data_IF_464414425385
#
_entry.id   IF_464414425385
#
_cell.length_a   1.000
_cell.length_b   1.000
_cell.length_c   1.000
_cell.angle_alpha   90.00
_cell.angle_beta   90.00
_cell.angle_gamma   90.00
#
_symmetry.space_group_name_H-M   'P 1'
#
loop_
_entity.id
_entity.type
_entity.pdbx_description
1 polymer ?
#
# COMPACT_ATOMS: atom_id res chain seq x y z
N UNK A 1 -1.63 1.06 -10.98
CA UNK A 1 -1.39 1.97 -12.10
C UNK A 1 -1.54 3.58 -11.72
N UNK A 2 -2.21 4.19 -10.81
CA UNK A 2 -2.39 5.43 -10.15
C UNK A 2 -1.80 5.84 -9.08
N UNK A 3 -1.19 4.66 -8.12
CA UNK A 3 -0.28 4.91 -6.92
C UNK A 3 1.13 5.21 -7.87
N UNK A 4 1.50 4.96 -8.96
CA UNK A 4 3.00 4.74 -8.93
C UNK A 4 2.71 6.03 -9.53
N UNK A 5 1.96 7.19 -9.94
CA UNK A 5 1.93 7.89 -10.94
C UNK A 5 1.83 9.48 -9.66
N UNK A 6 1.30 9.23 -8.43
CA UNK A 6 1.16 10.16 -7.00
C UNK A 6 2.63 10.06 -6.47
N UNK A 7 3.15 8.74 -6.01
CA UNK A 7 4.53 8.22 -5.70
C UNK A 7 5.59 9.21 -6.53
N UNK A 8 6.05 9.46 -7.77
CA UNK A 8 6.57 10.10 -8.18
C UNK A 8 6.37 11.41 -8.44
N UNK A 9 4.79 12.04 -8.33
CA UNK A 9 4.25 13.20 -8.34
C UNK A 9 4.94 14.33 -6.92
N UNK A 10 4.88 13.34 -5.83
CA UNK A 10 5.33 14.00 -4.74
C UNK A 10 6.82 14.15 -4.70
N UNK A 11 7.53 12.69 -5.11
CA UNK A 11 9.06 12.98 -5.37
C UNK A 11 9.73 13.89 -6.16
N UNK A 12 8.71 14.42 -7.08
CA UNK A 12 8.84 15.55 -7.42
C UNK A 12 9.09 16.82 -7.28
N UNK A 13 8.08 17.16 -6.55
CA UNK A 13 7.82 18.05 -6.06
C UNK A 13 8.70 18.20 -4.52
N UNK A 14 9.04 17.42 -4.21
CA UNK A 14 10.15 17.31 -2.83
C UNK A 14 11.84 17.59 -3.70
N UNK A 15 12.29 16.94 -4.74
CA UNK A 15 13.39 17.03 -5.31
C UNK A 15 13.21 18.67 -6.10
N UNK A 16 12.61 19.32 -6.53
CA UNK A 16 12.35 20.77 -6.65
C UNK A 16 12.04 21.53 -5.59
N UNK A 17 11.29 21.15 -4.50
CA UNK A 17 11.97 22.05 -3.15
C UNK A 17 13.28 21.99 -2.66
N UNK A 18 13.51 20.82 -2.58
CA UNK A 18 15.24 20.43 -1.62
C UNK A 18 16.33 21.13 -2.78
N UNK A 19 16.12 20.84 -4.16
CA UNK A 19 16.96 21.69 -4.97
C UNK A 19 17.09 22.87 -5.20
N UNK A 20 15.90 24.05 -4.90
CA UNK A 20 15.41 25.30 -4.70
C UNK A 20 16.19 25.72 -3.76
N UNK A 21 16.36 24.43 -2.62
CA UNK A 21 16.59 25.30 -1.06
C UNK A 21 17.83 25.17 -1.07
N UNK A 22 18.74 24.48 -1.72
CA UNK A 22 20.40 24.27 -1.54
C UNK A 22 20.45 24.87 -3.04
N UNK A 23 20.21 25.74 -3.73
CA UNK A 23 20.61 26.41 -5.06
C UNK A 23 20.40 27.46 -4.55
N UNK A 24 19.28 27.93 -3.71
CA UNK A 24 19.38 29.09 -2.85
C UNK A 24 20.04 29.46 -2.00
N UNK A 25 20.63 28.72 -1.23
CA UNK A 25 21.56 28.86 -0.28
C UNK A 25 23.23 29.17 -1.17
N UNK A 26 23.32 28.39 -1.99
CA UNK A 26 24.37 28.86 -3.11
C UNK A 26 24.72 30.07 -3.35
N UNK A 27 23.91 30.52 -4.23
CA UNK A 27 23.36 31.95 -4.26
C UNK A 27 23.54 33.02 -3.53
N UNK A 28 23.03 32.56 -2.56
CA UNK A 28 22.77 33.48 -1.20
C UNK A 28 24.53 33.61 -0.90
N UNK A 29 25.06 32.44 -0.66
CA UNK A 29 26.44 32.71 0.28
C UNK A 29 27.86 33.35 -1.21
N UNK A 30 27.19 32.91 -1.95
CA UNK A 30 27.73 33.43 -3.51
C UNK A 30 27.71 35.52 -3.50
N UNK A 31 26.89 36.14 -2.65
CA UNK A 31 26.59 37.34 -2.78
C UNK A 31 25.33 37.82 -3.76
N UNK A 32 24.75 37.46 -3.99
CA UNK A 32 23.59 37.21 -5.59
C UNK A 32 22.37 36.87 -4.65
N UNK A 33 21.78 37.59 -3.51
CA UNK A 33 20.73 37.59 -2.89
C UNK A 33 19.33 37.55 -3.88
N UNK A 34 19.18 38.22 -4.48
CA UNK A 34 18.17 38.59 -5.16
C UNK A 34 17.80 37.46 -6.08
N UNK A 35 18.94 36.75 -6.58
CA UNK A 35 19.01 35.14 -7.31
C UNK A 35 18.84 34.32 -6.39
N UNK A 36 19.27 34.68 -5.27
CA UNK A 36 18.83 33.48 -3.91
C UNK A 36 17.48 33.59 -3.90
N UNK A 37 16.18 34.71 -3.36
CA UNK A 37 15.13 34.74 -3.31
C UNK A 37 13.96 34.14 -4.52
N UNK A 38 14.78 34.91 -5.77
CA UNK A 38 13.79 34.63 -7.03
C UNK A 38 14.02 32.57 -7.01
N UNK A 39 15.04 32.04 -6.86
CA UNK A 39 15.05 30.29 -6.72
C UNK A 39 14.30 29.71 -5.66
N UNK A 40 14.61 30.43 -4.12
CA UNK A 40 13.34 30.01 -3.43
C UNK A 40 12.38 30.05 -3.94
N UNK A 41 11.95 30.85 -4.25
CA UNK A 41 10.33 30.95 -4.53
C UNK A 41 10.20 30.48 -5.44
N UNK A 42 10.76 30.25 -6.73
CA UNK A 42 10.11 29.29 -7.90
C UNK A 42 10.56 27.67 -7.05
N UNK A 43 11.58 27.28 -6.04
CA UNK A 43 10.95 25.80 -5.54
C UNK A 43 10.03 25.53 -4.27
N UNK A 44 9.46 26.95 -3.69
CA UNK A 44 8.03 27.20 -2.98
C UNK A 44 7.21 26.78 -3.96
N UNK A 45 6.68 27.59 -4.95
CA UNK A 45 5.66 27.85 -5.60
C UNK A 45 4.88 26.61 -6.20
N UNK A 46 5.62 25.09 -6.35
CA UNK A 46 5.26 24.34 -7.20
C UNK A 46 4.24 23.21 -5.87
N UNK A 47 5.10 23.44 -4.72
CA UNK A 47 5.15 22.99 -3.41
C UNK A 47 3.82 23.74 -2.51
N UNK A 48 3.58 24.24 -2.24
CA UNK A 48 2.16 25.16 -2.10
C UNK A 48 1.12 25.44 -3.63
N UNK A 49 0.99 24.86 -4.43
CA UNK A 49 0.12 24.78 -5.34
C UNK A 49 -0.38 23.36 -5.13
N UNK A 50 0.46 22.12 -5.01
CA UNK A 50 0.08 20.99 -4.98
C UNK A 50 -0.42 20.79 -3.64
N UNK A 51 -0.23 21.66 -2.69
CA UNK A 51 -0.75 21.41 -1.22
C UNK A 51 -2.60 22.57 -1.70
N UNK A 52 -1.92 23.58 -2.17
CA UNK A 52 -3.81 23.98 -2.19
C UNK A 52 -4.53 22.92 -2.64
N UNK A 53 -4.40 22.58 -4.18
CA UNK A 53 -5.39 21.53 -4.83
C UNK A 53 -5.19 20.33 -4.03
N UNK A 54 -4.34 19.90 -2.77
CA UNK A 54 -4.83 19.13 -2.08
C UNK A 54 -5.54 19.13 -0.88
N UNK A 55 -5.29 20.45 -0.01
CA UNK A 55 -6.57 21.23 0.72
C UNK A 55 -8.44 21.65 -0.44
N UNK A 56 -8.40 21.93 -1.15
CA UNK A 56 -9.53 21.85 -1.96
C UNK A 56 -10.13 20.55 -1.88
N UNK A 57 -9.18 19.92 -2.35
CA UNK A 57 -10.00 18.15 -2.72
C UNK A 57 -10.35 17.96 -1.42
N UNK A 58 -9.31 17.82 -0.30
CA UNK A 58 -9.94 17.17 0.95
C UNK A 58 -11.00 17.70 1.37
N UNK A 59 -11.67 19.31 1.50
CA UNK A 59 -12.86 20.38 1.83
C UNK A 59 -14.11 19.88 1.30
N UNK A 60 -13.54 18.87 -0.08
CA UNK A 60 -14.92 18.75 -0.90
C UNK A 60 -15.43 17.35 -0.17
N UNK A 61 -14.13 16.42 0.56
CA UNK A 61 -14.31 15.04 0.95
C UNK A 61 -14.90 15.24 2.23
N UNK A 62 -15.27 16.75 2.52
CA UNK A 62 -15.25 16.53 4.25
C UNK A 62 -13.82 16.51 5.03
N UNK A 63 -13.02 16.64 4.57
CA UNK A 63 -11.67 15.91 5.39
C UNK A 63 -11.16 17.67 5.81
N UNK A 64 -10.93 18.05 6.78
CA UNK A 64 -9.86 18.96 7.01
C UNK A 64 -8.81 18.59 7.86
N UNK A 65 -7.17 19.00 7.22
CA UNK A 65 -6.18 18.32 7.63
C UNK A 65 -5.11 18.98 8.00
N UNK A 66 -4.08 18.82 8.96
CA UNK A 66 -3.24 19.64 9.40
C UNK A 66 -2.83 20.86 8.40
N UNK A 67 -2.49 20.69 6.65
CA UNK A 67 -2.00 20.78 5.38
C UNK A 67 -2.29 22.15 5.47
N UNK A 68 -3.47 23.20 6.02
CA UNK A 68 -4.27 24.49 5.81
C UNK A 68 -2.77 25.32 6.81
N UNK A 69 -2.43 24.60 7.71
CA UNK A 69 -1.24 25.64 8.73
C UNK A 69 -0.26 25.54 7.71
N UNK A 70 0.72 24.82 6.76
CA UNK A 70 1.53 24.48 6.14
C UNK A 70 1.34 25.25 5.10
N UNK A 71 0.55 25.72 4.32
CA UNK A 71 -0.19 26.33 3.14
C UNK A 71 -0.19 28.22 3.81
N UNK A 72 -0.57 28.41 4.77
CA UNK A 72 -0.81 29.54 5.93
C UNK A 72 0.68 29.87 5.55
N UNK A 73 1.48 29.35 6.18
CA UNK A 73 2.75 29.72 7.08
C UNK A 73 3.73 29.91 5.66
N UNK A 74 3.73 29.20 4.30
CA UNK A 74 4.57 29.14 3.14
C UNK A 74 3.88 30.63 2.69
N UNK A 75 2.86 30.80 2.93
CA UNK A 75 1.65 32.10 2.02
C UNK A 75 2.30 33.42 2.70
N UNK A 76 2.12 33.32 3.92
CA UNK A 76 2.95 34.44 4.87
C UNK A 76 4.07 34.60 4.60
N UNK A 77 5.06 33.78 4.62
CA UNK A 77 6.20 33.93 4.85
C UNK A 77 6.48 34.19 3.12
N UNK A 78 5.97 34.23 2.31
CA UNK A 78 6.61 34.78 0.75
C UNK A 78 5.99 35.98 0.55
N UNK A 79 4.67 36.40 1.33
CA UNK A 79 3.86 37.56 1.25
C UNK A 79 4.66 38.75 2.46
N UNK A 80 5.92 38.16 3.09
CA UNK A 80 6.24 38.80 4.12
C UNK A 80 8.13 38.51 3.94
N UNK A 81 8.39 38.63 2.76
CA UNK A 81 9.77 38.53 1.99
C UNK A 81 10.89 36.93 2.84
N UNK A 82 10.30 36.24 3.86
CA UNK A 82 10.64 35.39 3.97
C UNK A 82 10.94 34.46 3.40
N UNK A 83 11.50 34.53 1.60
CA UNK A 83 11.53 33.43 0.79
C UNK A 83 12.37 32.16 1.53
N UNK A 84 13.68 32.38 2.26
CA UNK A 84 14.51 30.94 2.73
C UNK A 84 13.34 30.07 4.03
N UNK A 85 12.22 31.16 4.74
CA UNK A 85 11.69 30.50 5.49
C UNK A 85 11.05 29.70 5.11
N UNK A 86 9.97 29.85 3.54
CA UNK A 86 9.36 29.75 3.06
C UNK A 86 9.54 28.25 2.39
N UNK A 87 10.83 28.43 1.67
CA UNK A 87 11.47 27.42 0.94
C UNK A 87 12.42 26.08 2.34
N UNK A 88 12.10 26.32 3.68
CA UNK A 88 12.11 25.60 4.64
C UNK A 88 10.96 24.52 4.62
N UNK A 89 10.18 25.36 5.12
CA UNK A 89 9.07 24.95 5.50
C UNK A 89 8.15 23.98 4.09
N UNK A 90 8.78 24.24 2.97
CA UNK A 90 8.23 23.50 1.05
C UNK A 90 8.81 22.35 1.38
N UNK A 91 10.34 22.30 2.10
CA UNK A 91 11.32 20.78 1.79
C UNK A 91 10.61 20.32 3.51
N UNK A 92 10.14 20.51 4.27
CA UNK A 92 9.38 19.99 5.66
C UNK A 92 8.05 19.56 5.06
N UNK A 93 7.23 19.93 4.67
CA UNK A 93 5.97 19.37 4.21
C UNK A 93 6.24 18.34 3.34
N UNK A 94 6.88 18.49 1.65
CA UNK A 94 6.99 17.78 0.49
C UNK A 94 7.58 15.87 0.81
N UNK A 95 9.05 16.75 2.17
CA UNK A 95 9.32 15.52 2.66
C UNK A 95 8.56 14.44 3.69
N UNK A 96 7.74 15.30 4.11
CA UNK A 96 6.89 14.75 5.48
C UNK A 96 5.92 13.88 4.07
N UNK A 97 4.85 14.37 3.24
CA UNK A 97 4.20 13.64 2.53
C UNK A 97 4.85 12.36 1.72
N UNK A 98 6.20 12.75 1.37
CA UNK A 98 7.32 11.62 0.30
C UNK A 98 7.10 10.74 1.65
N UNK A 99 7.68 10.62 2.68
CA UNK A 99 7.93 9.66 3.70
C UNK A 99 6.77 8.87 3.71
N UNK A 100 5.53 9.84 4.15
CA UNK A 100 4.65 8.54 4.55
C UNK A 100 3.97 7.98 3.63
N UNK A 101 4.15 8.41 2.13
CA UNK A 101 3.41 7.57 1.10
C UNK A 101 4.80 6.45 0.90
N UNK A 102 6.22 6.71 0.94
CA UNK A 102 7.28 5.59 0.96
C UNK A 102 7.18 4.43 1.76
N UNK A 103 6.41 5.01 3.14
CA UNK A 103 6.07 4.11 4.35
C UNK A 103 4.87 3.17 4.18
N UNK A 104 3.88 3.78 3.68
CA UNK A 104 2.48 3.27 3.61
C UNK A 104 3.06 2.48 2.12
N UNK A 105 3.81 2.75 0.79
CA UNK A 105 3.91 2.14 0.50
C UNK A 105 4.73 0.51 0.27
N UNK A 106 6.13 0.71 1.27
CA UNK A 106 6.46 -0.44 2.08
C UNK A 106 5.71 -1.02 2.56
N UNK A 107 5.18 -0.90 3.42
CA UNK A 107 4.20 -1.73 4.27
C UNK A 107 3.04 -2.01 3.57
N UNK A 108 2.49 -1.54 2.43
CA UNK A 108 1.23 -2.43 1.55
C UNK A 108 2.30 -3.19 0.85
N UNK A 109 3.58 -2.97 0.52
CA UNK A 109 4.32 -4.11 -0.36
C UNK A 109 5.19 -5.40 0.66
N UNK A 110 5.51 -5.34 1.54
CA UNK A 110 5.52 -6.20 2.32
C UNK A 110 4.26 -7.14 2.50
N UNK A 111 3.23 -6.84 2.89
CA UNK A 111 1.42 -7.31 2.47
C UNK A 111 1.46 -7.84 1.93
N UNK A 112 1.63 -7.27 1.18
CA UNK A 112 1.06 -8.27 -0.65
C UNK A 112 1.80 -8.96 -0.54
N UNK A 113 3.44 -9.04 -0.57
CA UNK A 113 4.26 -10.26 -0.56
C UNK A 113 4.05 -11.22 0.11
N UNK A 114 3.21 -11.51 1.59
CA UNK A 114 2.75 -12.35 2.44
C UNK A 114 1.59 -12.63 1.84
N UNK A 115 1.09 -12.25 1.24
CA UNK A 115 -0.47 -12.23 0.51
C UNK A 115 -0.13 -12.85 -0.53
N UNK A 116 0.46 -13.16 -1.73
CA UNK A 116 0.77 -13.37 -3.10
C UNK A 116 1.39 -14.34 -3.41
N UNK A 117 1.17 -15.61 -1.84
CA UNK A 117 1.48 -16.65 -2.12
C UNK A 117 0.58 -17.54 -2.78
N UNK A 118 -0.60 -17.24 -2.83
CA UNK A 118 -1.24 -17.94 -3.79
C UNK A 118 -0.57 -18.16 -5.20
N UNK A 119 -1.06 -19.07 -6.07
CA UNK A 119 -0.37 -19.42 -7.16
C UNK A 119 -1.76 -18.52 -8.13
N UNK A 120 -1.68 -18.09 -9.72
CA UNK A 120 -2.43 -17.60 -10.20
C UNK A 120 -3.51 -18.90 -11.16
N UNK A 121 -2.86 -19.46 -11.15
CA UNK A 121 -3.26 -21.17 -12.15
C UNK A 121 -2.62 -22.17 -11.33
N UNK A 122 -3.68 -23.28 -11.61
CA UNK A 122 -3.80 -24.25 -11.00
C UNK A 122 -3.48 -25.79 -12.38
N UNK A 123 -3.24 -26.74 -11.47
CA UNK A 123 -3.07 -27.91 -12.70
C UNK A 123 -4.34 -28.94 -12.69
N UNK A 124 -5.45 -28.82 -13.98
CA UNK A 124 -6.35 -29.61 -13.45
C UNK A 124 -6.55 -30.93 -14.18
N UNK A 125 -6.91 -31.92 -13.48
CA UNK A 125 -7.52 -33.55 -14.85
C UNK A 125 -8.55 -33.19 -15.81
N UNK A 126 -8.08 -33.30 -16.72
CA UNK A 126 -9.07 -33.11 -17.88
C UNK A 126 -8.92 -34.21 -18.80
N UNK A 127 -10.16 -34.98 -19.23
CA UNK A 127 -10.16 -36.31 -20.43
C UNK A 127 -9.20 -36.69 -20.50
N UNK A 128 -8.42 -37.43 -18.68
CA UNK A 128 -6.94 -37.94 -19.28
C UNK A 128 -5.55 -37.74 -18.97
N UNK A 129 -5.75 -36.32 -19.21
CA UNK A 129 -4.58 -35.14 -19.45
C UNK A 129 -4.96 -34.29 -17.84
N UNK A 130 -3.57 -33.43 -17.95
CA UNK A 130 -3.05 -32.24 -17.03
C UNK A 130 -3.61 -30.73 -17.92
N UNK A 131 -4.16 -30.31 -17.64
CA UNK A 131 -3.99 -28.80 -18.05
C UNK A 131 -4.06 -27.92 -17.14
N UNK A 132 -3.31 -26.52 -17.22
CA UNK A 132 -3.05 -25.49 -16.53
C UNK A 132 -4.12 -24.83 -16.78
N UNK A 133 -4.61 -24.56 -15.75
CA UNK A 133 -6.24 -23.13 -15.82
C UNK A 133 -5.86 -22.42 -14.98
N UNK A 134 -6.43 -20.98 -15.26
CA UNK A 134 -6.65 -19.65 -14.31
C UNK A 134 -7.02 -20.10 -13.06
N UNK A 135 -7.23 -19.41 -11.69
CA UNK A 135 -7.66 -19.89 -10.39
C UNK A 135 -9.48 -19.82 -10.05
N UNK A 136 -9.95 -18.65 -11.41
CA UNK A 136 -11.36 -18.15 -12.25
C UNK A 136 -11.77 -19.10 -12.83
N UNK A 137 -11.34 -20.05 -13.00
CA UNK A 137 -11.86 -21.09 -14.42
C UNK A 137 -12.36 -22.28 -13.56
N UNK A 138 -11.70 -22.50 -11.83
CA UNK A 138 -11.86 -23.76 -11.10
C UNK A 138 -13.34 -23.55 -10.34
N UNK A 139 -14.21 -24.68 -11.17
CA UNK A 139 -15.56 -24.90 -10.09
C UNK A 139 -15.35 -26.38 -9.62
N UNK A 140 -16.31 -26.03 -8.56
CA UNK A 140 -16.15 -27.30 -7.13
C UNK A 140 -16.78 -28.35 -8.23
N UNK A 141 -15.91 -29.75 -7.87
CA UNK A 141 -16.08 -30.90 -8.78
C UNK A 141 -14.95 -30.96 -9.62
N UNK A 142 -14.19 -30.05 -9.59
CA UNK A 142 -12.58 -30.02 -10.72
C UNK A 142 -11.88 -31.10 -9.60
N UNK A 143 -11.33 -31.81 -10.42
CA UNK A 143 -9.61 -32.51 -9.84
C UNK A 143 -8.60 -31.96 -9.96
N UNK A 144 -7.78 -31.51 -9.30
CA UNK A 144 -6.53 -30.65 -8.96
C UNK A 144 -5.56 -31.40 -8.72
N UNK A 145 -4.48 -31.29 -9.35
CA UNK A 145 -3.16 -31.57 -8.99
C UNK A 145 -2.42 -31.31 -8.03
N UNK A 146 -2.32 -31.17 -7.11
CA UNK A 146 -0.92 -30.55 -6.21
C UNK A 146 0.12 -31.29 -6.07
N UNK A 147 1.30 -30.39 -6.63
CA UNK A 147 2.80 -31.39 -6.53
C UNK A 147 3.27 -31.06 -5.60
N UNK A 148 4.23 -31.61 -4.79
CA UNK A 148 4.91 -31.08 -3.79
C UNK A 148 5.94 -29.64 -4.01
N UNK A 149 5.63 -28.85 -2.89
CA UNK A 149 5.87 -27.35 -2.94
C UNK A 149 4.69 -26.29 -3.13
N UNK A 150 3.94 -27.21 -3.65
CA UNK A 150 2.75 -26.44 -4.38
C UNK A 150 1.75 -25.75 -3.16
N UNK A 151 1.57 -24.55 -3.61
CA UNK A 151 0.21 -24.19 -2.77
C UNK A 151 -0.91 -24.28 -3.14
N UNK A 152 -1.96 -24.90 -2.32
CA UNK A 152 -3.41 -25.84 -2.37
C UNK A 152 -4.01 -24.26 -2.68
N UNK A 153 -4.85 -24.44 -4.53
CA UNK A 153 -5.29 -23.28 -4.82
C UNK A 153 -6.78 -22.97 -4.65
N UNK A 154 -7.81 -23.73 -4.11
CA UNK A 154 -8.65 -23.65 -3.64
C UNK A 154 -9.42 -24.63 -2.42
N UNK A 155 -10.29 -24.10 -1.50
CA UNK A 155 -10.27 -25.19 -0.78
C UNK A 155 -11.01 -26.37 -1.50
N UNK A 156 -10.67 -27.75 -0.98
CA UNK A 156 -11.12 -29.18 -1.77
C UNK A 156 -11.25 -30.13 -0.54
N UNK A 157 -11.44 -31.26 -0.98
CA UNK A 157 -10.78 -32.73 -0.27
C UNK A 157 -9.61 -33.21 -0.72
N UNK A 158 -9.08 -34.32 -0.36
CA UNK A 158 -7.75 -34.94 -0.19
C UNK A 158 -8.77 -36.04 -1.65
N UNK A 159 -8.45 -36.34 -2.17
CA UNK A 159 -8.50 -37.68 -3.38
C UNK A 159 -7.57 -38.53 -3.27
N UNK A 160 -6.18 -38.27 -2.86
CA UNK A 160 -5.35 -39.08 -2.76
C UNK A 160 -5.37 -40.16 -1.52
N UNK A 161 -4.94 -41.42 -1.13
CA UNK A 161 -4.76 -41.98 -0.26
C UNK A 161 -4.35 -40.89 1.23
N UNK A 162 -3.31 -40.24 0.89
CA UNK A 162 -2.91 -39.72 2.12
C UNK A 162 -2.41 -38.00 1.49
N UNK A 163 -2.64 -36.83 1.65
CA UNK A 163 -1.30 -35.89 1.46
C UNK A 163 -0.74 -35.52 2.87
N UNK A 164 0.51 -34.70 2.99
CA UNK A 164 0.87 -34.17 3.52
C UNK A 164 0.87 -32.14 3.45
N UNK A 165 0.21 -31.16 4.78
CA UNK A 165 0.16 -29.86 4.24
C UNK A 165 0.56 -29.12 5.58
N UNK A 166 1.54 -27.98 4.87
CA UNK A 166 2.09 -26.78 6.14
C UNK A 166 0.82 -26.02 5.78
N UNK A 167 0.31 -25.75 7.02
CA UNK A 167 -0.94 -24.51 7.08
C UNK A 167 -0.23 -23.59 8.08
N UNK A 168 1.12 -23.45 8.20
CA UNK A 168 1.91 -22.29 8.87
C UNK A 168 1.32 -21.08 8.24
N UNK A 169 1.40 -20.69 7.39
CA UNK A 169 1.00 -19.68 6.80
C UNK A 169 -0.44 -18.93 7.06
N UNK A 170 -1.42 -20.36 7.55
CA UNK A 170 -2.58 -19.51 7.92
C UNK A 170 -3.33 -19.97 9.24
N UNK A 171 -2.36 -20.75 10.11
CA UNK A 171 -2.82 -21.10 11.61
C UNK A 171 -1.59 -20.85 12.18
N UNK A 172 -0.02 -20.46 11.61
CA UNK A 172 0.97 -20.14 12.68
C UNK A 172 1.45 -21.30 13.15
N UNK A 173 0.95 -22.68 12.74
CA UNK A 173 1.44 -23.77 13.08
C UNK A 173 2.54 -24.69 12.58
N UNK A 174 3.35 -24.72 13.05
CA UNK A 174 4.59 -24.89 12.23
C UNK A 174 4.79 -26.52 11.82
N UNK A 175 4.09 -27.48 12.34
CA UNK A 175 4.05 -29.07 11.96
C UNK A 175 3.00 -29.66 10.65
N UNK A 176 3.64 -29.92 9.55
CA UNK A 176 2.42 -30.14 8.25
C UNK A 176 2.02 -31.11 8.89
N UNK A 177 0.39 -31.14 8.60
CA UNK A 177 -0.43 -31.93 9.24
C UNK A 177 -0.58 -33.03 7.68
N UNK A 178 -1.15 -34.23 8.54
CA UNK A 178 -1.24 -35.72 7.66
C UNK A 178 -2.86 -35.45 7.38
N UNK A 179 -3.14 -35.36 6.30
CA UNK A 179 -4.87 -35.68 5.35
C UNK A 179 -4.90 -36.32 4.72
N UNK A 180 -6.19 -37.58 5.38
CA UNK A 180 -6.34 -38.90 4.76
C UNK A 180 -7.62 -38.33 3.62
N UNK A 181 -8.02 -39.70 2.81
CA UNK A 181 -8.81 -39.54 1.84
C UNK A 181 -10.13 -38.92 2.28
N UNK A 182 -10.99 -38.09 1.67
CA UNK A 182 -11.73 -37.50 1.87
C UNK A 182 -11.51 -36.22 3.45
N UNK A 183 -9.91 -36.14 3.67
CA UNK A 183 -10.06 -34.74 5.08
C UNK A 183 -10.15 -33.40 3.89
N UNK A 184 -10.77 -32.25 4.57
CA UNK A 184 -10.27 -30.74 3.81
C UNK A 184 -9.26 -30.70 3.88
N UNK A 185 -8.81 -30.10 3.05
CA UNK A 185 -7.12 -29.13 2.39
C UNK A 185 -7.96 -27.38 2.32
N UNK A 186 -6.97 -27.11 2.98
CA UNK A 186 -7.53 -25.56 2.57
C UNK A 186 -6.75 -24.43 1.69
N UNK A 187 -7.49 -23.72 1.22
CA UNK A 187 -6.58 -23.16 -0.05
C UNK A 187 -5.11 -22.23 0.99
N UNK A 188 -4.25 -21.96 0.53
CA UNK A 188 -3.36 -20.95 0.50
C UNK A 188 -2.96 -22.32 1.66
N UNK A 189 -2.87 -23.23 2.20
CA UNK A 189 -1.95 -24.09 2.65
C UNK A 189 -0.79 -24.73 1.64
N UNK A 190 0.57 -25.26 2.19
CA UNK A 190 1.58 -25.79 1.26
C UNK A 190 1.68 -27.18 1.16
N UNK A 191 1.81 -27.71 -0.19
CA UNK A 191 1.66 -29.47 -0.31
C UNK A 191 3.21 -29.55 0.75
N UNK A 192 3.59 -30.31 1.86
CA UNK A 192 5.04 -30.70 2.14
C UNK A 192 5.28 -32.18 2.45
N UNK A 193 4.38 -32.71 1.16
CA UNK A 193 4.67 -34.10 1.09
C UNK A 193 4.70 -34.75 -0.40
N UNK A 194 3.92 -35.56 -0.97
CA UNK A 194 4.27 -36.40 -2.24
C UNK A 194 3.02 -35.63 -3.41
N UNK A 195 3.09 -35.90 -4.28
CA UNK A 195 1.74 -34.92 -5.29
C UNK A 195 0.42 -35.95 -4.76
N UNK A 196 -0.64 -34.74 -4.57
CA UNK A 196 -1.55 -35.42 -4.41
C UNK A 196 -3.24 -34.75 -5.31
N UNK A 197 -4.24 -35.66 -5.09
CA UNK A 197 -5.27 -35.07 -5.91
C UNK A 197 -6.52 -34.32 -4.99
N UNK A 198 -6.96 -33.17 -5.33
CA UNK A 198 -7.66 -32.34 -4.74
C UNK A 198 -9.01 -32.65 -4.81
N UNK A 199 -10.21 -32.64 -5.26
CA UNK A 199 -11.58 -31.96 -5.31
C UNK A 199 -11.77 -30.81 -5.18
N UNK A 200 -11.71 -29.99 -5.82
CA UNK A 200 -11.98 -28.27 -5.13
C UNK A 200 -13.63 -28.12 -4.62
N UNK A 201 -13.79 -28.38 -3.51
CA UNK A 201 -15.25 -27.28 -3.00
C UNK A 201 -15.72 -26.17 -3.28
N UNK A 202 -15.17 -25.21 -3.34
CA UNK A 202 -15.36 -23.90 -3.77
C UNK A 202 -14.78 -23.33 -4.77
N UNK A 203 -15.21 -22.06 -5.31
CA UNK A 203 -14.78 -21.00 -6.42
C UNK A 203 -13.31 -20.14 -5.43
N UNK A 204 -12.36 -20.12 -6.31
CA UNK A 204 -11.13 -19.12 -5.93
C UNK A 204 -11.60 -18.09 -5.32
N UNK A 205 -13.02 -17.55 -5.13
CA UNK A 205 -13.15 -16.19 -4.71
C UNK A 205 -14.08 -16.36 -3.69
N UNK A 206 -14.44 -17.72 -3.11
CA UNK A 206 -15.24 -17.80 -2.08
C UNK A 206 -14.46 -18.94 -1.00
N UNK A 207 -12.84 -19.36 -1.25
CA UNK A 207 -12.03 -20.16 -1.11
C UNK A 207 -11.71 -19.30 0.62
N UNK A 208 -11.45 -20.03 1.49
CA UNK A 208 -10.57 -19.71 2.79
C UNK A 208 -9.73 -18.56 2.90
N UNK A 209 -8.73 -18.34 2.07
CA UNK A 209 -7.66 -18.01 1.63
C UNK A 209 -8.01 -16.47 1.21
N UNK A 210 -8.74 -16.54 -0.15
CA UNK A 210 -9.51 -15.03 -0.70
C UNK A 210 -10.82 -14.42 0.67
N UNK A 211 -11.25 -15.50 1.46
CA UNK A 211 -11.71 -14.63 2.67
C UNK A 211 -10.61 -13.57 3.82
N UNK A 212 -9.72 -14.53 3.91
CA UNK A 212 -8.75 -13.96 4.89
C UNK A 212 -7.90 -12.65 4.15
N UNK A 213 -7.65 -12.43 2.62
CA UNK A 213 -7.52 -11.37 1.47
C UNK A 213 -8.16 -10.31 2.41
N UNK A 214 -9.41 -10.20 2.04
CA UNK A 214 -10.40 -10.15 1.44
C UNK A 214 -10.49 -9.33 3.18
N UNK A 215 -10.35 -9.64 3.89
CA UNK A 215 -10.75 -9.21 5.53
C UNK A 215 -9.27 -8.62 5.94
N UNK A 216 -8.48 -8.94 5.68
CA UNK A 216 -7.03 -7.86 5.71
C UNK A 216 -7.40 -6.50 4.72
N UNK A 217 -7.68 -6.54 3.29
CA UNK A 217 -8.12 -5.22 2.79
C UNK A 217 -8.92 -4.49 3.48
N UNK A 218 -10.17 -5.28 3.52
CA UNK A 218 -10.70 -4.48 4.83
C UNK A 218 -10.07 -3.61 5.99
N UNK A 219 -9.46 -4.28 6.77
CA UNK A 219 -9.00 -4.08 7.76
C UNK A 219 -7.90 -2.56 7.80
N UNK A 220 -7.37 -3.04 6.02
CA UNK A 220 -6.46 -1.86 5.49
C UNK A 220 -7.20 -0.64 5.34
N UNK A 221 -8.45 -0.65 4.61
CA UNK A 221 -8.98 0.28 4.19
C UNK A 221 -9.54 1.26 5.77
N UNK A 222 -9.64 0.65 6.30
CA UNK A 222 -10.30 1.70 7.76
C UNK A 222 -8.86 2.52 8.29
N UNK A 223 -9.14 3.57 7.98
CA UNK A 223 -8.05 4.66 8.16
C UNK A 223 -7.70 4.66 10.02
N UNK A 224 -6.55 4.81 10.25
CA UNK A 224 -6.47 4.25 11.64
C UNK A 224 -7.23 5.47 13.05
N UNK A 225 -7.71 5.08 13.45
CA UNK A 225 -8.39 6.31 14.73
C UNK A 225 -7.66 7.36 14.98
N UNK A 226 -6.44 7.01 15.32
CA UNK A 226 -5.31 7.98 15.56
C UNK A 226 -5.04 9.20 14.74
N UNK A 227 -5.34 9.06 13.69
CA UNK A 227 -4.98 9.88 12.58
C UNK A 227 -6.23 11.26 12.40
N UNK A 228 -7.08 10.38 12.43
CA UNK A 228 -8.64 11.58 12.72
C UNK A 228 -8.78 12.12 13.63
N UNK A 229 -8.11 11.49 15.02
CA UNK A 229 -8.33 12.39 16.32
C UNK A 229 -7.13 13.73 16.22
N UNK A 230 -5.85 13.33 15.62
CA UNK A 230 -5.05 14.43 15.46
C UNK A 230 -5.73 15.27 14.73
N UNK A 231 -6.47 15.08 13.36
CA UNK A 231 -6.89 15.70 12.49
C UNK A 231 -8.36 17.12 13.24
N UNK A 232 -8.67 16.40 14.30
CA UNK A 232 -9.84 17.42 15.09
C UNK A 232 -9.36 18.51 16.30
N UNK A 233 -8.76 17.85 16.73
CA UNK A 233 -7.55 18.83 17.90
C UNK A 233 -6.90 19.91 16.95
N UNK A 234 -6.16 19.27 15.57
CA UNK A 234 -5.58 20.47 14.89
C UNK A 234 -6.85 21.58 14.63
N UNK A 235 -7.75 21.52 14.45
CA UNK A 235 -8.11 22.31 13.86
C UNK A 235 -8.56 23.54 15.23
N UNK A 236 -8.91 22.85 16.34
CA UNK A 236 -9.27 23.38 17.79
C UNK A 236 -7.67 24.27 18.04
N UNK A 237 -6.58 23.44 17.86
CA UNK A 237 -5.67 24.49 18.36
C UNK A 237 -5.42 25.77 16.85
N UNK A 238 -5.92 25.44 15.76
CA UNK A 238 -5.08 26.55 14.58
C UNK A 238 -6.70 27.56 15.27
N UNK A 239 -8.08 27.71 15.72
CA UNK A 239 -8.29 28.49 15.84
C UNK A 239 -8.15 29.10 17.61
N UNK A 240 -7.30 28.14 17.69
CA UNK A 240 -7.23 29.40 19.82
C UNK A 240 -5.36 30.16 18.80
N UNK A 241 -4.98 29.71 17.98
CA UNK A 241 -3.89 30.47 17.56
C UNK A 241 -3.80 31.79 16.59
N UNK A 242 -5.30 31.51 15.81
CA UNK A 242 -5.32 32.73 14.71
C UNK A 242 -6.38 33.73 15.43
N UNK A 243 -6.86 33.59 16.47
CA UNK A 243 -7.76 34.95 17.73
C UNK A 243 -6.68 35.63 18.51
#
# INVERSE_FOLDING_TARGET
METTRTDRFKTAILLIAATGLIAGLAFYFSGEPDVANAVWIAGVVPALAALVVEILRSLRSGEVGLDIVAALSMSAALVFGETLAAAVVAVMYSGGTFLEAFAEGRARREMHDLLSRVPRTATRHRNGGLEEVPLNEIAPGDRLLIRQGDVVPVDGTVSSETAFVDTSALTGESLPVRLRYGAEAMSGSTNAGEAFDLIATHEAKDSTYAGIVRLVEEAQASKAPMSRLADRWSLGFLAVTVS
#
